data_IF_405448943377
#
_entry.id   IF_405448943377
#
_cell.length_a   1.000
_cell.length_b   1.000
_cell.length_c   1.000
_cell.angle_alpha   90.00
_cell.angle_beta   90.00
_cell.angle_gamma   90.00
#
_symmetry.space_group_name_H-M   'P 1'
#
loop_
_entity.id
_entity.type
_entity.pdbx_description
1 polymer ?
#
# COMPACT_ATOMS: atom_id res chain seq x y z
N UNK A 1 -30.82 -7.29 19.63
CA UNK A 1 -30.67 -6.12 18.94
C UNK A 1 -29.62 -6.65 18.00
N UNK A 2 -29.78 -6.46 17.18
CA UNK A 2 -28.84 -6.85 16.26
C UNK A 2 -27.09 -5.62 15.97
N UNK A 3 -26.03 -5.67 16.38
CA UNK A 3 -25.35 -4.71 16.84
C UNK A 3 -25.24 -4.53 14.79
N UNK A 4 -25.13 -2.77 15.15
CA UNK A 4 -24.97 -2.36 14.09
C UNK A 4 -23.31 -1.59 14.36
N UNK A 5 -22.25 -1.79 13.75
CA UNK A 5 -21.01 -1.35 13.74
C UNK A 5 -20.76 -0.82 12.51
N UNK A 6 -20.58 0.89 12.50
CA UNK A 6 -20.03 1.60 11.46
C UNK A 6 -18.24 2.37 11.24
N UNK A 7 -18.16 1.94 12.81
CA UNK A 7 -16.54 2.43 13.39
C UNK A 7 -15.51 2.42 11.89
N UNK A 8 -15.45 0.96 11.52
CA UNK A 8 -14.30 0.97 10.33
C UNK A 8 -15.12 -0.92 9.71
N UNK A 9 -14.61 -0.64 8.35
CA UNK A 9 -14.29 -2.07 7.72
C UNK A 9 -13.25 -2.90 8.57
N UNK A 10 -12.80 -2.79 9.12
CA UNK A 10 -11.57 -3.76 9.94
C UNK A 10 -12.38 -4.32 10.78
N UNK A 11 -13.84 -4.02 11.09
CA UNK A 11 -14.34 -4.98 12.17
C UNK A 11 -15.39 -5.97 11.82
N UNK A 12 -15.23 -6.55 10.00
CA UNK A 12 -15.46 -7.49 9.31
C UNK A 12 -14.96 -8.78 10.41
N UNK A 13 -15.75 -9.92 10.01
CA UNK A 13 -15.49 -10.74 10.71
C UNK A 13 -15.29 -12.32 9.60
N UNK A 14 -15.09 -13.21 9.65
CA UNK A 14 -14.77 -14.35 8.83
C UNK A 14 -15.93 -15.29 8.33
N UNK A 15 -16.63 -15.54 7.04
CA UNK A 15 -17.68 -15.99 6.74
C UNK A 15 -18.05 -17.96 7.07
N UNK A 16 -18.34 -18.12 7.09
CA UNK A 16 -19.07 -19.60 7.57
C UNK A 16 -17.84 -20.34 6.77
N UNK A 17 -17.74 -19.95 5.18
CA UNK A 17 -16.81 -20.52 4.34
C UNK A 17 -15.33 -20.47 4.64
N UNK A 18 -15.15 -18.99 4.76
CA UNK A 18 -13.71 -18.69 5.18
C UNK A 18 -13.37 -19.71 6.56
N UNK A 19 -14.22 -19.68 7.60
CA UNK A 19 -13.70 -20.65 8.68
C UNK A 19 -13.40 -21.91 8.66
N UNK A 20 -14.13 -22.49 7.08
CA UNK A 20 -14.00 -23.87 6.77
C UNK A 20 -13.23 -24.25 6.21
N UNK A 21 -12.53 -22.90 5.02
CA UNK A 21 -11.54 -22.92 4.26
C UNK A 21 -10.25 -22.78 5.24
N UNK A 22 -10.19 -22.20 6.11
CA UNK A 22 -8.89 -22.08 7.15
C UNK A 22 -9.04 -23.01 8.39
N UNK A 23 -9.80 -23.91 8.58
CA UNK A 23 -10.14 -25.35 9.26
C UNK A 23 -9.33 -26.31 8.30
N UNK A 24 -9.60 -26.62 7.08
CA UNK A 24 -9.26 -27.02 6.18
C UNK A 24 -7.67 -27.35 5.70
N UNK A 25 -7.19 -25.99 5.89
CA UNK A 25 -6.22 -25.37 4.71
C UNK A 25 -4.61 -26.49 5.41
N UNK A 26 -4.00 -26.98 4.08
CA UNK A 26 -3.00 -27.19 3.99
C UNK A 26 -2.03 -26.45 4.70
N UNK A 27 -0.86 -26.44 5.63
CA UNK A 27 -0.07 -25.86 6.02
C UNK A 27 1.63 -26.15 6.44
N UNK A 28 2.32 -25.52 6.68
CA UNK A 28 3.43 -25.52 6.73
C UNK A 28 4.80 -24.66 7.35
N UNK A 29 5.70 -24.97 7.09
CA UNK A 29 6.83 -23.95 7.65
C UNK A 29 7.17 -22.63 6.80
N UNK A 30 6.42 -21.95 6.93
CA UNK A 30 6.68 -20.61 6.02
C UNK A 30 7.96 -20.24 5.53
N UNK A 31 8.67 -19.90 6.73
CA UNK A 31 10.29 -20.01 7.04
C UNK A 31 10.61 -20.85 5.77
N UNK A 32 10.42 -22.45 5.67
CA UNK A 32 11.53 -22.86 4.60
C UNK A 32 10.52 -22.85 3.52
N UNK A 33 9.46 -22.17 2.98
CA UNK A 33 8.74 -22.40 1.98
C UNK A 33 7.87 -23.49 1.96
N UNK A 34 7.51 -24.17 2.92
CA UNK A 34 6.86 -25.10 2.96
C UNK A 34 5.55 -25.06 3.44
N UNK A 35 4.84 -23.70 3.28
CA UNK A 35 3.35 -23.43 3.66
C UNK A 35 2.34 -23.75 2.48
N UNK A 36 1.73 -24.87 1.89
CA UNK A 36 1.02 -24.66 0.48
C UNK A 36 -0.13 -23.75 0.59
N UNK A 37 -0.72 -23.27 1.88
CA UNK A 37 -2.29 -22.59 1.50
C UNK A 37 -1.33 -20.70 1.09
N UNK A 38 -0.19 -20.40 1.72
CA UNK A 38 0.16 -19.04 2.20
C UNK A 38 0.99 -19.17 0.79
N UNK A 39 1.90 -20.01 -0.31
CA UNK A 39 2.57 -19.80 -1.58
C UNK A 39 1.34 -19.90 -2.37
N UNK A 40 -0.09 -20.67 -2.56
CA UNK A 40 -1.15 -20.47 -3.45
C UNK A 40 -1.72 -18.97 -3.00
N UNK A 41 -1.73 -18.13 -1.78
CA UNK A 41 -2.03 -17.10 -2.14
C UNK A 41 -1.36 -15.87 -2.60
N UNK A 42 -0.14 -16.17 -2.29
CA UNK A 42 0.94 -15.02 -3.15
C UNK A 42 1.04 -15.32 -4.69
N UNK A 43 0.99 -16.47 -5.05
CA UNK A 43 0.97 -16.80 -6.44
C UNK A 43 -0.35 -16.05 -6.68
N UNK A 44 -1.90 -16.30 -6.05
CA UNK A 44 -2.69 -15.82 -6.61
C UNK A 44 -3.24 -14.54 -6.35
N UNK A 45 -2.30 -13.47 -5.84
CA UNK A 45 -2.31 -12.26 -6.04
C UNK A 45 -1.23 -11.74 -6.39
N UNK A 46 -0.22 -12.12 -7.05
CA UNK A 46 0.81 -11.85 -7.89
C UNK A 46 0.04 -12.39 -9.42
N UNK A 47 -0.62 -13.42 -9.44
CA UNK A 47 -1.27 -13.08 -10.71
C UNK A 47 -2.75 -12.28 -10.93
N UNK A 48 -3.44 -12.10 -10.09
CA UNK A 48 -4.34 -10.69 -10.40
C UNK A 48 -3.64 -9.34 -10.00
N UNK A 49 -2.93 -9.09 -9.68
CA UNK A 49 -2.39 -7.81 -9.68
C UNK A 49 -1.45 -7.98 -11.00
N UNK A 50 -1.25 -9.08 -12.15
CA UNK A 50 -0.16 -9.22 -12.56
C UNK A 50 0.88 -8.88 -12.53
N UNK A 51 1.72 -8.71 -11.01
CA UNK A 51 2.75 -8.80 -10.82
C UNK A 51 4.03 -9.75 -10.93
N UNK A 52 5.10 -10.20 -10.98
CA UNK A 52 6.22 -11.25 -10.71
C UNK A 52 6.08 -11.81 -9.83
N UNK A 53 5.34 -11.16 -8.28
CA UNK A 53 5.81 -12.32 -7.28
C UNK A 53 4.63 -11.65 -6.01
N UNK A 54 4.18 -12.00 -4.63
CA UNK A 54 3.13 -11.23 -3.66
C UNK A 54 4.38 -11.92 -2.65
N UNK A 55 3.62 -10.87 -1.47
CA UNK A 55 4.56 -11.89 -0.09
C UNK A 55 3.50 -11.23 1.04
N UNK A 56 3.07 -12.15 1.71
CA UNK A 56 1.67 -12.01 2.72
C UNK A 56 2.52 -11.66 4.04
N UNK A 57 1.77 -10.73 4.30
CA UNK A 57 2.12 -9.93 5.64
C UNK A 57 1.46 -9.85 7.12
N UNK A 58 1.40 -10.09 8.07
CA UNK A 58 0.47 -10.31 9.59
C UNK A 58 -0.59 -8.33 8.89
N UNK A 59 0.23 -7.64 8.49
CA UNK A 59 -0.96 -6.17 8.74
C UNK A 59 0.10 -4.98 7.53
N UNK A 60 -1.18 -4.17 7.24
CA UNK A 60 -1.18 -3.35 6.02
C UNK A 60 0.52 -2.57 6.42
N UNK A 61 0.63 -2.09 7.72
CA UNK A 61 1.87 -1.71 8.71
C UNK A 61 2.72 -2.04 7.97
N UNK A 62 2.63 -3.76 8.44
CA UNK A 62 4.26 -4.58 7.92
C UNK A 62 4.51 -4.35 6.08
N UNK A 63 3.35 -4.33 5.49
CA UNK A 63 3.56 -4.31 4.27
C UNK A 63 4.08 -2.88 3.80
N UNK A 64 3.88 -2.08 3.90
CA UNK A 64 4.14 -0.55 3.20
C UNK A 64 5.66 -0.35 4.02
N UNK A 65 6.21 -1.11 5.31
CA UNK A 65 6.96 -0.20 6.27
C UNK A 65 8.13 -1.90 5.55
N UNK A 66 8.03 -2.71 5.09
CA UNK A 66 8.53 -3.38 3.80
C UNK A 66 9.51 -2.75 2.65
N UNK A 67 8.08 -2.47 2.30
CA UNK A 67 8.16 -1.65 1.03
C UNK A 67 9.14 -0.32 0.93
N UNK A 68 8.83 0.97 2.08
CA UNK A 68 9.69 1.82 2.39
C UNK A 68 11.17 0.98 2.72
N UNK A 69 10.95 0.67 3.08
CA UNK A 69 12.30 -0.02 3.50
C UNK A 69 13.02 -0.88 2.28
N UNK A 70 12.52 -1.11 1.36
CA UNK A 70 12.67 -1.90 0.35
C UNK A 70 13.58 -0.67 -0.96
N UNK A 71 12.72 0.54 -0.85
CA UNK A 71 12.81 1.47 -2.27
C UNK A 71 13.83 2.40 -1.49
N UNK A 72 14.64 2.70 -0.06
CA UNK A 72 14.89 3.48 0.48
C UNK A 72 16.18 3.07 1.03
N UNK A 73 17.19 4.51 1.59
CA UNK A 73 18.29 4.02 2.67
C UNK A 73 18.45 5.06 3.35
N UNK A 74 18.86 4.71 4.30
CA UNK A 74 19.01 5.19 5.83
C UNK A 74 19.61 6.91 5.06
N UNK A 75 18.61 7.65 6.03
CA UNK A 75 18.96 9.48 5.59
C UNK A 75 18.70 10.10 4.23
N UNK A 76 17.51 9.12 3.84
CA UNK A 76 16.72 9.79 2.77
C UNK A 76 15.42 10.11 3.40
N UNK A 77 14.68 10.53 2.49
CA UNK A 77 13.12 11.07 2.58
C UNK A 77 12.34 10.80 1.96
N UNK A 78 11.52 10.13 2.49
CA UNK A 78 9.73 9.50 1.67
C UNK A 78 8.76 11.10 1.30
N UNK A 79 8.58 11.45 0.39
CA UNK A 79 7.69 12.05 0.14
C UNK A 79 5.55 11.76 0.22
N UNK A 80 5.20 11.98 0.75
CA UNK A 80 4.12 11.47 0.96
C UNK A 80 2.83 12.22 1.30
N UNK A 81 1.54 12.45 1.24
CA UNK A 81 0.11 12.59 1.76
C UNK A 81 0.51 13.40 2.91
N UNK A 82 -0.49 14.54 3.69
CA UNK A 82 0.12 14.92 4.83
C UNK A 82 -0.99 14.21 5.43
N UNK A 83 -1.86 13.84 5.24
CA UNK A 83 -2.97 12.77 6.07
C UNK A 83 -3.02 11.81 6.04
N UNK A 84 -2.14 11.07 4.87
CA UNK A 84 -2.12 9.45 4.25
C UNK A 84 -1.56 8.27 5.40
N UNK A 85 -1.82 6.90 5.52
CA UNK A 85 -1.71 6.24 6.65
C UNK A 85 -0.53 5.94 7.03
N UNK A 86 0.88 5.73 6.34
CA UNK A 86 1.90 5.88 6.16
C UNK A 86 2.39 6.25 7.12
N UNK A 87 2.34 8.42 7.50
CA UNK A 87 2.69 9.12 7.94
C UNK A 87 1.85 9.14 9.26
N UNK A 88 0.71 9.34 9.71
CA UNK A 88 -0.05 9.48 10.70
C UNK A 88 -0.38 8.19 11.65
N UNK A 89 -0.40 7.01 11.07
CA UNK A 89 -1.01 5.84 11.87
C UNK A 89 0.21 4.94 11.65
N UNK A 90 1.42 4.28 11.25
CA UNK A 90 2.29 3.95 11.94
C UNK A 90 3.39 4.13 12.53
N UNK A 91 3.19 4.99 13.77
CA UNK A 91 3.72 4.86 14.89
C UNK A 91 5.29 5.73 14.68
N UNK A 92 5.58 6.22 13.16
CA UNK A 92 6.94 7.15 12.97
C UNK A 92 8.00 5.63 12.76
N UNK A 93 7.07 4.57 12.03
CA UNK A 93 8.32 3.77 11.83
C UNK A 93 9.13 3.57 10.67
N UNK A 94 8.58 4.24 9.95
CA UNK A 94 9.80 4.66 8.38
C UNK A 94 11.17 5.21 9.15
N UNK A 95 11.11 6.20 10.11
CA UNK A 95 12.42 6.86 10.47
C UNK A 95 12.91 5.70 12.05
N UNK A 96 12.06 4.40 12.72
CA UNK A 96 12.89 3.59 13.26
C UNK A 96 13.36 2.75 12.26
N UNK A 97 12.53 2.16 11.58
CA UNK A 97 12.76 0.96 10.95
C UNK A 97 13.82 1.44 9.82
N UNK A 98 13.36 2.23 8.82
CA UNK A 98 14.22 2.33 7.37
C UNK A 98 15.15 3.42 8.25
N UNK A 99 15.39 4.12 8.65
CA UNK A 99 16.06 5.57 8.87
C UNK A 99 16.08 6.58 7.82
N UNK A 100 14.44 7.25 7.65
CA UNK A 100 14.23 7.98 6.66
C UNK A 100 13.23 8.82 7.40
N UNK A 101 12.86 10.17 6.79
CA UNK A 101 12.03 11.27 7.19
C UNK A 101 11.32 10.97 6.13
N UNK A 102 10.03 11.83 6.42
CA UNK A 102 8.61 11.82 5.70
C UNK A 102 8.82 13.50 5.45
N UNK A 103 8.29 13.53 4.33
CA UNK A 103 8.28 14.94 3.76
C UNK A 103 6.74 15.18 3.33
N UNK A 104 6.01 15.25 3.91
CA UNK A 104 4.33 15.88 3.86
C UNK A 104 4.38 16.52 2.93
N UNK A 105 3.37 16.42 2.25
CA UNK A 105 2.86 17.74 1.40
C UNK A 105 1.66 17.34 1.18
N UNK A 106 0.37 18.32 0.68
CA UNK A 106 -0.55 18.80 0.62
C UNK A 106 -1.45 17.98 0.01
N UNK A 107 -2.73 17.17 -0.12
CA UNK A 107 -3.29 16.86 -1.33
C UNK A 107 -4.80 17.82 -1.26
N UNK A 108 -5.39 17.65 -2.09
CA UNK A 108 -6.70 18.08 -2.55
C UNK A 108 -7.78 16.51 -2.41
N UNK A 109 -8.29 16.55 -1.36
CA UNK A 109 -9.02 15.02 -0.47
C UNK A 109 -8.08 14.32 -0.76
N UNK A 110 -7.14 14.39 -0.06
CA UNK A 110 -5.74 13.09 -0.30
C UNK A 110 -4.97 12.76 -1.46
N UNK A 111 -5.82 13.46 -2.32
CA UNK A 111 -5.17 13.36 -3.85
C UNK A 111 -3.98 14.67 -4.31
N UNK A 112 -2.68 14.24 -4.29
CA UNK A 112 -1.97 14.80 -4.56
C UNK A 112 -1.50 15.24 -6.15
N UNK A 113 -0.53 16.26 -6.38
CA UNK A 113 -0.39 16.57 -7.92
C UNK A 113 0.76 16.37 -8.12
N UNK A 114 1.29 15.96 -9.45
CA UNK A 114 2.71 15.94 -10.17
C UNK A 114 3.49 17.75 -9.91
N UNK A 115 2.97 18.78 -10.13
CA UNK A 115 3.66 20.23 -9.70
C UNK A 115 3.92 20.55 -7.81
N UNK A 116 3.12 19.76 -7.18
CA UNK A 116 3.08 19.51 -5.76
C UNK A 116 4.35 18.41 -5.38
N UNK A 117 4.42 17.28 -6.13
CA UNK A 117 5.37 16.42 -5.95
C UNK A 117 6.91 17.17 -6.25
N UNK A 118 6.89 17.77 -7.29
CA UNK A 118 8.19 18.36 -7.84
C UNK A 118 8.54 19.41 -7.22
N UNK A 119 7.88 20.35 -7.13
CA UNK A 119 8.53 20.86 -5.72
C UNK A 119 8.71 20.75 -4.78
N UNK A 120 8.71 19.26 -4.21
CA UNK A 120 9.06 18.46 -2.92
C UNK A 120 10.60 17.79 -3.02
N UNK A 121 10.60 17.30 -4.67
CA UNK A 121 11.88 16.78 -4.64
C UNK A 121 13.42 17.75 -4.37
N UNK A 122 14.02 16.96 -3.59
CA UNK A 122 15.51 17.69 -3.13
C UNK A 122 16.22 17.39 -4.12
N UNK A 123 17.29 18.59 -4.79
CA UNK A 123 18.22 18.83 -4.98
C UNK A 123 18.91 17.81 -5.14
N UNK A 124 20.00 17.65 -5.74
CA UNK A 124 21.46 16.49 -5.59
C UNK A 124 22.50 17.21 -5.09
N UNK A 125 22.61 17.13 -3.68
CA UNK A 125 23.42 17.79 -2.39
C UNK A 125 23.41 17.00 -1.33
N UNK A 126 25.10 17.13 -1.10
CA UNK A 126 25.25 15.83 -0.31
C UNK A 126 25.10 16.63 1.30
N UNK A 127 24.35 17.34 1.37
CA UNK A 127 24.19 17.94 3.03
C UNK A 127 22.35 17.49 3.30
N UNK A 128 21.83 17.40 2.29
CA UNK A 128 20.48 17.45 2.40
C UNK A 128 20.04 15.74 2.49
N UNK A 129 18.88 15.29 3.08
CA UNK A 129 18.65 14.19 2.90
C UNK A 129 17.70 14.24 1.78
N UNK A 130 18.02 13.29 0.49
CA UNK A 130 17.86 13.17 -0.79
C UNK A 130 16.32 12.09 -0.87
N UNK A 131 15.69 12.54 -1.67
CA UNK A 131 14.30 12.24 -2.21
C UNK A 131 14.82 10.69 -2.65
N UNK A 132 14.31 9.46 -1.99
CA UNK A 132 14.15 8.20 -2.19
C UNK A 132 13.04 7.86 -2.50
N UNK A 133 11.89 7.92 -2.04
CA UNK A 133 10.15 7.55 -2.65
C UNK A 133 9.56 8.32 -2.40
N UNK A 134 8.17 7.77 -3.39
CA UNK A 134 6.60 9.07 -3.44
C UNK A 134 6.21 7.63 -2.88
N UNK A 135 5.39 8.05 -1.51
CA UNK A 135 4.12 7.10 -1.41
C UNK A 135 2.73 7.46 -1.67
N UNK A 136 2.00 6.74 -2.70
CA UNK A 136 0.90 7.40 -2.65
C UNK A 136 -0.41 6.51 -1.59
N UNK A 137 -1.24 7.04 -1.56
CA UNK A 137 -2.72 6.17 -0.90
C UNK A 137 -3.98 6.17 -1.73
N UNK A 138 -4.19 4.91 -2.47
CA UNK A 138 -5.75 4.52 -2.76
C UNK A 138 -6.58 3.21 -2.77
N UNK A 139 -7.67 3.47 -2.25
CA UNK A 139 -8.50 4.98 -1.37
C UNK A 139 -7.77 5.53 -0.38
N UNK A 140 -7.99 6.56 -0.45
CA UNK A 140 -7.79 7.41 0.89
C UNK A 140 -8.16 7.78 1.80
N UNK A 141 -7.72 7.02 2.98
CA UNK A 141 -8.53 7.07 4.36
C UNK A 141 -9.13 8.00 4.77
N UNK A 142 -8.66 9.07 4.69
CA UNK A 142 -8.90 10.25 5.31
C UNK A 142 -9.32 11.66 5.00
N UNK A 143 -9.44 11.30 3.49
CA UNK A 143 -10.19 11.96 2.66
C UNK A 143 -11.89 11.27 2.27
N UNK A 144 -12.38 10.10 3.67
CA UNK A 144 -13.28 9.85 2.85
C UNK A 144 -13.26 8.84 2.08
N UNK A 145 -12.09 8.04 1.77
CA UNK A 145 -12.23 7.13 0.68
C UNK A 145 -12.05 7.74 -0.33
N UNK A 146 -12.20 8.90 -1.05
CA UNK A 146 -11.38 9.46 -2.26
C UNK A 146 -10.37 8.51 -2.71
N UNK A 147 -10.86 8.60 -4.28
CA UNK A 147 -10.79 7.59 -5.23
C UNK A 147 -9.33 8.66 -6.21
N UNK A 148 -7.87 8.62 -6.28
CA UNK A 148 -7.61 8.62 -7.47
C UNK A 148 -7.38 8.34 -8.95
N UNK A 149 -7.57 9.00 -9.45
CA UNK A 149 -8.11 8.36 -11.28
C UNK A 149 -6.74 7.82 -11.53
N UNK A 150 -7.17 6.67 -12.37
CA UNK A 150 -5.63 6.10 -13.40
C UNK A 150 -4.97 6.77 -14.23
N UNK A 151 -5.56 8.14 -14.59
CA UNK A 151 -4.54 8.91 -15.25
C UNK A 151 -3.95 9.28 -14.47
N UNK A 152 -4.17 10.28 -13.08
CA UNK A 152 -3.35 11.14 -12.13
C UNK A 152 -2.19 10.36 -11.94
N UNK A 153 -2.72 8.83 -11.66
CA UNK A 153 -1.62 7.78 -10.84
C UNK A 153 -0.79 7.28 -12.06
N UNK A 154 -1.06 7.43 -13.46
CA UNK A 154 -0.23 7.39 -14.42
C UNK A 154 0.71 8.12 -14.93
N UNK A 155 0.32 9.52 -14.43
CA UNK A 155 1.32 10.60 -14.82
C UNK A 155 2.09 10.69 -13.62
N UNK A 156 1.61 10.70 -12.01
CA UNK A 156 2.73 11.10 -11.27
C UNK A 156 3.82 9.93 -11.55
N UNK A 157 3.40 8.76 -11.59
CA UNK A 157 4.58 7.09 -11.74
C UNK A 157 5.25 7.48 -13.10
N UNK A 158 5.04 7.69 -14.02
CA UNK A 158 6.03 8.28 -15.46
C UNK A 158 7.03 9.22 -14.96
N UNK A 159 6.12 10.13 -14.06
CA UNK A 159 7.12 11.58 -13.93
C UNK A 159 8.21 11.41 -13.12
N UNK A 160 7.60 10.56 -11.97
CA UNK A 160 8.35 9.77 -10.71
C UNK A 160 9.48 9.19 -11.23
N UNK A 161 9.28 8.30 -12.33
CA UNK A 161 10.44 7.01 -13.03
C UNK A 161 11.31 7.93 -14.08
N UNK A 162 10.96 8.99 -14.63
CA UNK A 162 11.58 9.74 -15.48
C UNK A 162 12.72 10.62 -15.00
N UNK A 163 12.76 11.02 -13.35
CA UNK A 163 13.46 11.48 -12.59
C UNK A 163 13.96 10.28 -11.12
N UNK A 164 13.82 8.95 -11.92
CA UNK A 164 14.47 7.85 -11.21
C UNK A 164 14.14 7.87 -9.61
N UNK A 165 12.70 7.93 -9.15
CA UNK A 165 12.41 7.81 -8.19
C UNK A 165 11.37 6.76 -8.15
N UNK A 166 11.52 5.93 -7.58
CA UNK A 166 10.30 4.80 -7.56
C UNK A 166 9.02 5.31 -6.79
N UNK A 167 7.97 4.29 -6.64
CA UNK A 167 6.24 4.62 -6.51
C UNK A 167 6.04 3.86 -5.62
N UNK A 168 5.66 3.49 -4.63
CA UNK A 168 4.96 3.24 -3.60
C UNK A 168 3.47 3.36 -3.38
N UNK A 169 2.68 2.36 -3.88
CA UNK A 169 1.19 2.53 -3.45
C UNK A 169 0.50 1.98 -1.58
N UNK A 170 -0.11 2.36 -0.94
CA UNK A 170 -0.85 2.20 -0.24
C UNK A 170 -1.94 2.04 -0.87
N UNK A 171 -2.08 0.62 -1.56
CA UNK A 171 -3.58 -0.08 -1.56
C UNK A 171 -4.50 -0.83 -0.64
N UNK A 172 -4.47 -0.16 0.51
CA UNK A 172 -4.92 -0.70 1.75
C UNK A 172 -6.54 -1.32 1.14
N UNK A 173 -6.87 -0.32 0.08
CA UNK A 173 -8.57 -0.12 -0.58
C UNK A 173 -8.88 -0.06 -1.72
N UNK A 174 -7.29 -0.89 -2.53
CA UNK A 174 -7.58 -0.35 -3.93
C UNK A 174 -8.48 -1.34 -4.33
N UNK A 175 -9.12 -2.33 -3.97
CA UNK A 175 -9.86 -3.27 -4.56
C UNK A 175 -11.49 -2.44 -4.91
N UNK A 176 -11.60 -1.31 -3.57
CA UNK A 176 -12.81 -0.35 -3.58
C UNK A 176 -12.53 0.85 -5.03
N UNK A 177 -11.28 1.36 -4.78
CA UNK A 177 -11.52 2.24 -5.98
C UNK A 177 -11.22 1.13 -7.61
N UNK A 178 -10.99 0.18 -7.59
CA UNK A 178 -10.76 -0.92 -8.73
C UNK A 178 -12.50 -0.78 -9.20
N UNK A 179 -13.51 -1.03 -8.50
CA UNK A 179 -14.59 -1.09 -8.47
C UNK A 179 -14.97 0.22 -8.61
N UNK A 180 -15.13 1.17 -8.13
CA UNK A 180 -15.54 2.52 -8.35
C UNK A 180 -14.78 3.23 -9.66
N UNK A 181 -14.13 2.84 -10.37
CA UNK A 181 -13.46 3.41 -11.66
C UNK A 181 -14.02 2.32 -12.34
N UNK A 182 -14.33 1.42 -12.38
CA UNK A 182 -14.88 0.05 -13.28
C UNK A 182 -13.62 -0.87 -13.71
N UNK A 183 -12.19 -0.88 -13.25
CA UNK A 183 -11.03 -1.27 -14.13
C UNK A 183 -10.58 -2.54 -12.67
N UNK A 184 -9.51 -3.31 -13.66
CA UNK A 184 -8.74 -4.27 -12.69
C UNK A 184 -7.70 -3.28 -11.91
N UNK A 185 -7.36 -3.88 -10.36
CA UNK A 185 -6.73 -3.77 -10.05
C UNK A 185 -5.05 -3.68 -10.82
N UNK A 186 -4.77 -4.79 -11.45
CA UNK A 186 -3.42 -4.78 -12.16
C UNK A 186 -3.97 -3.87 -13.18
N UNK A 187 -4.22 -2.81 -13.90
CA UNK A 187 -4.33 -1.75 -14.79
C UNK A 187 -4.51 -0.79 -13.60
N UNK A 188 -4.77 -0.05 -12.68
CA UNK A 188 -4.38 0.93 -11.69
C UNK A 188 -3.26 0.51 -11.38
N UNK A 189 -2.78 -0.45 -11.22
CA UNK A 189 -1.58 -0.64 -10.11
C UNK A 189 -0.51 -1.04 -10.97
N UNK A 190 -0.70 -1.22 -12.17
CA UNK A 190 0.25 -1.30 -13.18
C UNK A 190 2.06 -0.07 -13.16
N UNK A 191 1.43 0.83 -13.06
CA UNK A 191 2.93 1.78 -13.42
C UNK A 191 3.11 2.05 -11.96
N UNK A 192 2.95 1.45 -10.39
CA UNK A 192 3.86 1.12 -9.32
C UNK A 192 4.94 0.54 -9.09
N UNK A 193 5.79 0.39 -8.70
CA UNK A 193 7.37 -0.51 -8.04
C UNK A 193 6.75 -1.27 -7.26
N UNK A 194 5.75 -0.43 -6.45
CA UNK A 194 5.07 -1.85 -5.29
C UNK A 194 3.82 -1.22 -4.80
N UNK A 195 3.03 -2.08 -4.31
CA UNK A 195 1.55 -2.00 -3.94
C UNK A 195 1.14 -3.22 -2.69
N UNK A 196 1.17 -2.39 -1.67
CA UNK A 196 0.21 -3.07 -0.31
C UNK A 196 -1.14 -3.00 -0.85
N UNK A 197 -1.78 -4.03 -0.18
CA UNK A 197 -3.56 -4.00 -0.20
C UNK A 197 -3.75 -5.03 1.36
N UNK A 198 -4.91 -4.23 1.45
CA UNK A 198 -5.72 -5.07 2.82
C UNK A 198 -6.46 -6.48 2.43
N UNK A 199 -6.20 -7.53 3.21
CA UNK A 199 -7.31 -8.78 3.26
C UNK A 199 -8.07 -8.50 4.30
N UNK A 200 -7.71 -8.01 5.45
CA UNK A 200 -8.20 -7.62 6.76
C UNK A 200 -9.73 -6.57 6.76
N UNK A 201 -10.01 -6.06 5.47
CA UNK A 201 -11.06 -4.80 5.45
C UNK A 201 -12.06 -5.34 5.03
N UNK A 202 -12.37 -4.87 4.12
CA UNK A 202 -13.62 -4.96 3.26
C UNK A 202 -13.94 -5.85 2.54
N UNK A 203 -12.72 -6.61 2.06
CA UNK A 203 -12.46 -8.52 1.80
C UNK A 203 -12.64 -9.51 2.66
N UNK A 204 -12.49 -8.90 4.11
CA UNK A 204 -13.25 -10.32 5.09
C UNK A 204 -12.36 -10.46 5.81
N UNK A 205 -11.15 -11.17 5.47
CA UNK A 205 -10.25 -11.99 6.05
C UNK A 205 -9.89 -11.63 7.31
N UNK A 206 -9.65 -12.48 8.20
CA UNK A 206 -9.46 -11.90 9.97
C UNK A 206 -8.46 -11.22 10.32
N UNK A 207 -6.97 -11.61 9.26
CA UNK A 207 -5.60 -10.85 9.26
C UNK A 207 -5.34 -11.07 8.29
N UNK A 208 -4.06 -9.83 7.73
CA UNK A 208 -3.11 -10.09 7.00
C UNK A 208 -3.39 -8.87 5.50
N UNK A 209 -2.17 -8.85 4.91
CA UNK A 209 -2.24 -8.14 3.91
C UNK A 209 -0.95 -8.52 3.21
N UNK A 210 -0.88 -7.90 1.57
CA UNK A 210 0.24 -8.20 0.82
C UNK A 210 0.71 -7.17 0.15
#
# INVERSE_FOLDING_TARGET
MKLIDLRSDTVTRPTPEMRQAMAQADVGDDVYGEDPTVNRLEERAAEIFQREAALFVPSGTMGNQICVKLHTQPGQEVIIEENGHIYNYEMAAMATISGTLARPIPGENGIVDWPTIEAAIRPPAYYIAQTGLICLENTHNMAGGAVMSKERMAEICQKAHARGLPVHLDGARIFNAAVALGQSVAELTRPFDSVMFCLSKGLGAPVGSM
#
